data_IF_855758908703
#
_entry.id   IF_855758908703
#
_cell.length_a   1.000
_cell.length_b   1.000
_cell.length_c   1.000
_cell.angle_alpha   90.00
_cell.angle_beta   90.00
_cell.angle_gamma   90.00
#
_symmetry.space_group_name_H-M   'P 1'
#
loop_
_entity.id
_entity.type
_entity.pdbx_description
1 polymer ?
#
# COMPACT_ATOMS: atom_id res chain seq x y z
N UNK A 1 9.61 16.45 -1.86
CA UNK A 1 9.21 14.45 -1.13
C UNK A 1 8.13 15.24 0.27
N UNK A 2 6.73 15.40 0.21
CA UNK A 2 6.58 15.93 1.27
C UNK A 2 6.15 15.13 2.58
N UNK A 3 5.98 15.65 3.50
CA UNK A 3 5.86 14.21 4.68
C UNK A 3 4.26 14.58 5.21
N UNK A 4 3.87 13.04 5.03
CA UNK A 4 2.20 13.42 4.97
C UNK A 4 2.02 12.90 6.50
N UNK A 5 3.58 12.42 7.71
CA UNK A 5 3.14 12.04 9.04
C UNK A 5 3.79 13.03 9.57
N UNK A 6 3.07 14.00 10.25
CA UNK A 6 3.82 15.02 10.97
C UNK A 6 3.02 15.15 12.29
N UNK A 7 2.16 13.78 12.82
CA UNK A 7 1.34 13.96 14.28
C UNK A 7 1.36 12.26 13.99
N UNK A 8 1.71 11.99 15.51
CA UNK A 8 1.87 10.62 16.11
C UNK A 8 -0.02 10.18 16.02
N UNK A 9 -0.65 11.23 16.62
CA UNK A 9 -2.02 11.01 17.09
C UNK A 9 -2.54 10.66 15.64
N UNK A 10 -2.56 11.68 14.75
CA UNK A 10 -3.35 11.64 13.28
C UNK A 10 -3.05 10.20 12.94
N UNK A 11 -1.94 9.77 13.03
CA UNK A 11 -1.41 8.97 12.57
C UNK A 11 -2.20 7.21 13.57
N UNK A 12 -2.13 7.44 14.18
CA UNK A 12 -2.92 6.59 15.19
C UNK A 12 -4.31 6.27 14.63
N UNK A 13 -5.04 7.63 14.80
CA UNK A 13 -6.15 7.81 14.19
C UNK A 13 -6.85 6.80 12.33
N UNK A 14 -5.66 7.64 11.76
CA UNK A 14 -5.73 6.75 10.33
C UNK A 14 -5.58 5.25 10.70
N UNK A 15 -4.62 4.81 11.08
CA UNK A 15 -4.34 3.25 11.05
C UNK A 15 -5.30 2.69 11.90
N UNK A 16 -5.90 3.16 13.09
CA UNK A 16 -7.07 2.57 13.74
C UNK A 16 -8.95 2.55 12.88
N UNK A 17 -8.92 3.73 11.88
CA UNK A 17 -9.74 3.74 10.82
C UNK A 17 -9.40 2.44 9.57
N UNK A 18 -8.59 2.49 9.03
CA UNK A 18 -8.18 1.68 8.16
C UNK A 18 -8.22 0.42 8.38
N UNK A 19 -7.66 -0.47 9.31
CA UNK A 19 -7.82 -1.67 10.08
C UNK A 19 -9.40 -1.66 10.63
N UNK A 20 -10.14 -0.92 10.71
CA UNK A 20 -11.55 -1.46 11.32
C UNK A 20 -12.12 -1.39 10.21
N UNK A 21 -12.27 -0.62 8.88
CA UNK A 21 -12.79 -0.68 7.87
C UNK A 21 -11.93 -1.89 7.05
N UNK A 22 -11.22 -2.24 7.00
CA UNK A 22 -10.50 -3.88 6.50
C UNK A 22 -11.21 -5.01 7.29
N UNK A 23 -11.25 -4.79 8.46
CA UNK A 23 -11.71 -6.31 8.96
C UNK A 23 -13.09 -6.16 9.10
N UNK A 24 -14.07 -5.06 9.12
CA UNK A 24 -15.27 -4.82 8.60
C UNK A 24 -15.67 -5.24 7.07
N UNK A 25 -14.97 -5.42 6.18
CA UNK A 25 -14.57 -5.41 4.86
C UNK A 25 -15.26 -4.35 3.96
N UNK A 26 -15.48 -3.35 4.89
CA UNK A 26 -15.87 -1.67 4.27
C UNK A 26 -15.07 -1.13 3.28
N UNK A 27 -13.84 -2.20 3.60
CA UNK A 27 -12.45 -1.60 2.93
C UNK A 27 -11.88 -2.74 2.10
N UNK A 28 -11.51 -2.54 0.81
CA UNK A 28 -11.51 -3.40 0.20
C UNK A 28 -10.17 -3.32 -0.59
N UNK A 29 -8.67 -3.38 -0.21
CA UNK A 29 -7.81 -2.92 -1.30
C UNK A 29 -7.59 -4.17 -2.20
N UNK A 30 -7.68 -2.79 -3.60
CA UNK A 30 -7.43 -3.88 -4.63
C UNK A 30 -5.70 -3.88 -4.99
N UNK A 31 -5.28 -5.25 -4.85
CA UNK A 31 -3.86 -5.47 -5.18
C UNK A 31 -4.37 -5.72 -6.66
N UNK A 32 -3.06 -4.69 -7.11
CA UNK A 32 -3.15 -4.85 -8.64
C UNK A 32 -1.66 -6.16 -9.35
N UNK A 33 -0.82 -5.80 -8.52
CA UNK A 33 -0.02 -7.00 -8.53
C UNK A 33 1.13 -7.04 -7.66
N UNK A 34 1.35 -8.38 -7.76
CA UNK A 34 2.65 -8.95 -6.75
C UNK A 34 3.82 -9.28 -6.93
N UNK A 35 4.76 -9.15 -6.07
CA UNK A 35 6.42 -9.53 -6.79
C UNK A 35 7.03 -9.89 -5.09
N UNK A 36 7.63 -10.88 -5.73
CA UNK A 36 8.65 -11.41 -4.49
C UNK A 36 9.78 -10.28 -4.48
N UNK A 37 10.02 -10.05 -2.88
CA UNK A 37 10.83 -9.20 -3.05
C UNK A 37 12.29 -9.09 -3.72
N UNK A 38 12.67 -10.20 -4.54
CA UNK A 38 13.86 -10.58 -5.08
C UNK A 38 13.26 -9.41 -6.55
N UNK A 39 12.58 -9.24 -6.99
CA UNK A 39 11.62 -8.47 -8.34
C UNK A 39 11.81 -7.03 -7.96
N UNK A 40 12.50 -6.04 -7.03
CA UNK A 40 11.84 -5.32 -6.44
C UNK A 40 12.24 -3.85 -7.75
N UNK A 41 13.12 -4.03 -8.71
CA UNK A 41 13.71 -3.93 -9.58
C UNK A 41 12.41 -3.60 -10.86
N UNK A 42 11.63 -5.07 -10.73
CA UNK A 42 11.09 -4.83 -12.03
C UNK A 42 9.18 -4.25 -11.19
N UNK A 43 9.15 -4.25 -9.63
CA UNK A 43 7.98 -3.47 -9.11
C UNK A 43 7.97 -2.40 -9.57
N UNK A 44 9.29 -1.51 -9.27
CA UNK A 44 9.59 -0.42 -10.16
C UNK A 44 8.95 -0.10 -11.23
N UNK A 45 9.66 -0.53 -12.28
CA UNK A 45 9.78 -0.12 -13.23
C UNK A 45 8.06 -0.83 -13.79
N UNK A 46 7.28 -1.42 -13.24
CA UNK A 46 5.94 -1.27 -13.08
C UNK A 46 4.92 -0.18 -12.88
N UNK A 47 5.56 0.08 -11.53
CA UNK A 47 5.12 1.46 -11.32
C UNK A 47 5.17 2.68 -12.30
N UNK A 48 6.22 2.48 -12.79
CA UNK A 48 6.96 3.80 -13.26
C UNK A 48 6.01 3.52 -15.00
N UNK A 49 4.99 2.91 -15.14
CA UNK A 49 4.45 2.42 -16.50
C UNK A 49 3.15 3.46 -16.14
N UNK A 50 2.52 3.39 -14.93
CA UNK A 50 1.39 4.00 -15.00
C UNK A 50 0.23 3.27 -15.15
N UNK A 51 0.47 1.92 -15.47
CA UNK A 51 -0.35 1.07 -15.91
C UNK A 51 -1.49 0.32 -14.67
N UNK A 52 -0.81 0.83 -13.37
CA UNK A 52 -1.40 0.20 -11.74
C UNK A 52 -2.38 0.29 -11.68
N UNK A 53 -3.81 -0.40 -11.64
CA UNK A 53 -4.85 -0.16 -10.68
C UNK A 53 -4.68 -0.54 -9.50
N UNK A 54 -4.06 0.13 -8.64
CA UNK A 54 -4.40 -0.61 -7.03
C UNK A 54 -3.09 -0.57 -6.84
N UNK A 55 -2.76 -1.54 -5.28
CA UNK A 55 -1.83 -1.71 -4.60
C UNK A 55 -0.74 -2.75 -5.32
N UNK A 56 0.49 -2.29 -5.66
CA UNK A 56 1.73 -3.08 -5.95
C UNK A 56 2.47 -3.56 -4.58
N UNK A 57 2.58 -5.05 -4.43
CA UNK A 57 2.84 -5.66 -3.07
C UNK A 57 4.12 -6.47 -3.74
N UNK A 58 5.08 -5.97 -2.46
CA UNK A 58 6.08 -7.04 -2.80
C UNK A 58 5.81 -8.01 -1.53
N UNK A 59 6.24 -9.54 -1.37
CA UNK A 59 6.08 -10.42 -0.95
C UNK A 59 7.76 -10.69 -0.32
N UNK A 60 7.69 -11.26 0.85
CA UNK A 60 9.18 -11.50 1.95
C UNK A 60 8.79 -13.23 2.28
N UNK A 61 9.65 -13.87 2.13
CA UNK A 61 9.70 -15.19 2.74
C UNK A 61 9.25 -15.30 4.30
#
# INVERSE_FOLDING_TARGET
>A
MRRVFRNAEAKGQATAFISEGIQSGRLAPVIDRTFPFSEVAEAHRYLESGEGLGKVVLTVP
#
